data_IF_800609004635
#
_entry.id   IF_800609004635
#
_cell.length_a   1.000
_cell.length_b   1.000
_cell.length_c   1.000
_cell.angle_alpha   90.00
_cell.angle_beta   90.00
_cell.angle_gamma   90.00
#
_symmetry.space_group_name_H-M   'P 1'
#
loop_
_entity.id
_entity.type
_entity.pdbx_description
1 polymer ?
#
# COMPACT_ATOMS: atom_id res chain seq x y z
N UNK A 1 -28.33 -8.95 29.97
CA UNK A 1 -29.69 -9.38 29.30
C UNK A 1 -30.92 -10.00 29.17
N UNK A 2 -31.36 -10.76 30.14
CA UNK A 2 -32.72 -11.16 30.33
C UNK A 2 -33.23 -10.26 31.28
N UNK A 3 -32.77 -9.35 32.28
CA UNK A 3 -33.62 -8.14 32.83
C UNK A 3 -33.66 -7.05 31.94
N UNK A 4 -33.31 -6.53 30.99
CA UNK A 4 -33.40 -5.59 30.26
C UNK A 4 -34.32 -6.08 29.58
N UNK A 5 -34.56 -6.83 28.62
CA UNK A 5 -35.85 -7.16 28.25
C UNK A 5 -37.02 -7.93 28.84
N UNK A 6 -37.04 -8.07 30.06
CA UNK A 6 -38.26 -8.21 31.21
C UNK A 6 -38.62 -6.71 31.47
N UNK A 7 -37.94 -5.88 31.62
CA UNK A 7 -37.90 -4.56 32.15
C UNK A 7 -39.10 -3.89 30.53
N UNK A 8 -38.27 -3.80 29.54
CA UNK A 8 -38.95 -3.13 28.11
C UNK A 8 -40.20 -3.95 27.89
N UNK A 9 -40.29 -5.28 27.90
CA UNK A 9 -41.71 -5.65 28.26
C UNK A 9 -42.76 -5.61 29.55
N UNK A 10 -42.26 -5.32 30.35
CA UNK A 10 -43.19 -4.94 31.11
C UNK A 10 -43.75 -3.28 31.02
N UNK A 11 -43.01 -2.34 30.27
CA UNK A 11 -43.22 -1.24 30.58
C UNK A 11 -44.16 -0.85 28.96
N UNK A 12 -44.20 -1.70 28.18
CA UNK A 12 -44.80 -1.87 26.69
C UNK A 12 -45.73 -2.48 27.15
N UNK A 13 -46.44 -3.77 27.81
CA UNK A 13 -47.60 -3.96 28.78
C UNK A 13 -48.20 -3.15 29.62
N UNK A 14 -47.19 -1.90 30.19
CA UNK A 14 -48.01 -1.27 30.97
C UNK A 14 -48.52 0.11 30.51
N UNK A 15 -47.74 0.48 29.03
CA UNK A 15 -48.09 1.15 28.30
C UNK A 15 -49.69 1.39 27.45
N UNK A 16 -49.71 -0.33 26.79
CA UNK A 16 -50.88 -1.01 26.31
C UNK A 16 -52.05 -0.84 27.16
N UNK A 17 -51.87 -1.53 28.73
CA UNK A 17 -53.15 -1.43 29.80
C UNK A 17 -53.37 0.17 29.40
N UNK A 18 -52.27 1.17 30.01
CA UNK A 18 -53.05 2.83 29.77
C UNK A 18 -54.06 3.09 28.89
N UNK A 19 -52.77 2.75 27.68
CA UNK A 19 -54.25 3.26 26.08
C UNK A 19 -55.53 2.24 26.15
N UNK A 20 -55.59 1.37 26.27
CA UNK A 20 -56.67 0.29 26.53
C UNK A 20 -58.08 0.73 27.17
N UNK A 21 -57.89 1.63 28.23
CA UNK A 21 -58.84 2.25 29.74
C UNK A 21 -59.26 0.89 29.70
N UNK A 22 -59.71 0.62 31.12
CA UNK A 22 -60.81 -0.33 32.19
C UNK A 22 -61.86 -0.76 30.90
N UNK A 23 -61.91 -1.63 30.84
CA UNK A 23 -63.43 -2.24 30.50
C UNK A 23 -64.62 -1.76 31.05
N UNK A 24 -65.48 -0.54 30.81
CA UNK A 24 -66.45 -0.69 31.12
C UNK A 24 -67.64 -1.10 30.55
N UNK A 25 -68.32 -1.72 30.76
CA UNK A 25 -69.58 -2.87 30.53
C UNK A 25 -69.27 -4.56 29.61
N UNK A 26 -70.00 -5.06 30.15
CA UNK A 26 -70.13 -6.93 29.46
C UNK A 26 -69.82 -7.48 28.30
N UNK A 27 -68.83 -7.13 27.91
CA UNK A 27 -68.14 -7.62 26.26
C UNK A 27 -68.29 -9.06 26.22
N UNK A 28 -68.78 -9.44 24.92
CA UNK A 28 -68.61 -10.85 24.52
C UNK A 28 -67.52 -11.78 24.63
N UNK A 29 -67.04 -12.92 25.32
CA UNK A 29 -66.14 -13.27 25.81
C UNK A 29 -64.72 -13.63 24.38
N UNK A 30 -65.22 -13.45 23.28
CA UNK A 30 -64.91 -13.89 22.01
C UNK A 30 -64.02 -12.48 21.50
N UNK A 31 -64.65 -11.08 21.99
CA UNK A 31 -63.63 -9.81 21.55
C UNK A 31 -62.43 -9.62 22.49
N UNK A 32 -62.27 -9.72 23.39
CA UNK A 32 -61.36 -9.98 24.52
C UNK A 32 -60.45 -10.98 24.01
N UNK A 33 -61.07 -12.51 24.07
CA UNK A 33 -60.25 -13.36 23.37
C UNK A 33 -58.95 -13.09 21.79
N UNK A 34 -60.08 -12.44 20.91
CA UNK A 34 -59.18 -11.85 19.32
C UNK A 34 -58.50 -10.55 19.72
N UNK A 35 -58.44 -9.76 20.66
CA UNK A 35 -57.46 -8.71 20.98
C UNK A 35 -56.48 -9.07 21.80
N UNK A 36 -56.58 -10.12 22.38
CA UNK A 36 -55.79 -10.53 23.57
C UNK A 36 -54.62 -11.49 22.75
N UNK A 37 -55.27 -12.21 21.16
CA UNK A 37 -54.66 -12.78 20.24
C UNK A 37 -53.80 -11.89 19.63
N UNK A 38 -54.47 -10.91 19.31
CA UNK A 38 -53.49 -10.40 18.39
C UNK A 38 -52.25 -9.41 18.91
N UNK A 39 -52.62 -9.09 20.11
CA UNK A 39 -51.73 -8.30 20.86
C UNK A 39 -50.41 -9.29 21.46
N UNK A 40 -50.36 -10.57 21.26
CA UNK A 40 -49.57 -11.59 21.88
C UNK A 40 -49.01 -11.89 20.44
N UNK A 41 -49.52 -11.91 19.07
CA UNK A 41 -48.85 -12.37 17.79
C UNK A 41 -48.17 -11.04 17.53
N UNK A 42 -48.57 -9.89 17.71
CA UNK A 42 -47.92 -8.44 17.31
C UNK A 42 -46.29 -8.84 18.13
N UNK A 43 -46.74 -8.58 19.85
CA UNK A 43 -45.57 -8.79 20.55
C UNK A 43 -44.50 -9.99 20.05
N UNK A 44 -44.81 -11.13 19.80
CA UNK A 44 -44.11 -12.43 18.59
C UNK A 44 -43.53 -11.81 18.02
N UNK A 45 -43.94 -11.05 17.06
CA UNK A 45 -44.03 -10.60 15.47
C UNK A 45 -42.06 -9.76 16.21
N UNK A 46 -42.51 -8.45 17.05
CA UNK A 46 -41.41 -8.09 17.15
C UNK A 46 -39.63 -8.13 18.05
N UNK A 47 -40.47 -9.14 18.79
CA UNK A 47 -39.29 -9.95 19.41
C UNK A 47 -38.56 -10.80 18.43
N UNK A 48 -39.47 -11.55 17.48
CA UNK A 48 -38.39 -12.31 16.67
C UNK A 48 -37.85 -11.52 15.56
N UNK A 49 -38.46 -10.82 15.14
CA UNK A 49 -37.82 -9.26 14.15
C UNK A 49 -36.34 -8.62 15.34
N UNK A 50 -36.21 -8.17 15.96
CA UNK A 50 -35.49 -8.16 17.08
C UNK A 50 -34.33 -9.75 17.10
N UNK A 51 -34.56 -10.48 17.78
CA UNK A 51 -33.80 -11.73 17.96
C UNK A 51 -32.71 -12.19 16.27
N UNK A 52 -33.48 -11.87 14.70
CA UNK A 52 -33.29 -12.01 14.13
C UNK A 52 -32.43 -10.78 13.32
N UNK A 53 -32.19 -9.60 13.61
CA UNK A 53 -31.66 -8.51 13.70
C UNK A 53 -30.52 -8.53 14.83
N UNK A 54 -30.54 -8.80 16.28
CA UNK A 54 -29.23 -9.29 16.68
C UNK A 54 -28.18 -10.24 16.53
N UNK A 55 -28.87 -11.71 16.19
CA UNK A 55 -28.14 -12.78 15.61
C UNK A 55 -27.58 -12.70 14.42
N UNK A 56 -27.71 -11.32 13.51
CA UNK A 56 -27.85 -11.33 12.06
C UNK A 56 -26.35 -10.20 12.15
N UNK A 57 -26.79 -9.31 13.45
CA UNK A 57 -25.42 -8.17 13.44
C UNK A 57 -24.23 -9.16 14.39
N UNK A 58 -24.51 -10.36 15.41
CA UNK A 58 -23.53 -10.99 15.54
C UNK A 58 -23.01 -11.98 14.74
N UNK A 59 -23.52 -12.61 14.01
CA UNK A 59 -23.06 -13.47 12.86
C UNK A 59 -21.99 -12.85 11.54
N UNK A 60 -22.85 -11.39 11.58
CA UNK A 60 -21.50 -10.40 10.59
C UNK A 60 -20.83 -10.18 10.87
N UNK A 61 -20.53 -9.75 12.64
CA UNK A 61 -18.95 -9.58 13.44
C UNK A 61 -18.49 -10.44 13.22
N UNK A 62 -18.92 -11.50 13.39
CA UNK A 62 -18.23 -12.79 13.51
C UNK A 62 -17.56 -13.06 12.20
N UNK A 63 -18.13 -13.25 10.82
CA UNK A 63 -17.45 -13.61 9.72
C UNK A 63 -16.64 -12.11 9.41
N UNK A 64 -16.75 -11.21 9.89
CA UNK A 64 -15.86 -9.76 9.41
C UNK A 64 -14.53 -10.62 10.63
N UNK A 65 -14.37 -10.87 11.58
CA UNK A 65 -13.45 -11.28 12.50
C UNK A 65 -12.85 -12.41 11.32
N UNK A 66 -13.65 -13.53 11.31
CA UNK A 66 -13.52 -14.48 10.84
C UNK A 66 -12.22 -14.25 9.75
N UNK A 67 -12.37 -13.43 8.56
CA UNK A 67 -11.77 -13.00 7.39
C UNK A 67 -10.49 -11.92 8.34
N UNK A 68 -10.59 -11.24 8.80
CA UNK A 68 -9.87 -10.60 9.53
C UNK A 68 -8.39 -11.34 10.08
N UNK A 69 -9.12 -12.26 10.83
CA UNK A 69 -7.81 -13.47 11.29
C UNK A 69 -7.89 -14.57 10.08
N UNK A 70 -8.15 -14.55 9.09
CA UNK A 70 -7.34 -15.43 7.97
C UNK A 70 -6.23 -14.85 7.45
N UNK A 71 -6.65 -13.25 7.00
CA UNK A 71 -5.81 -12.32 6.62
C UNK A 71 -4.49 -12.12 7.25
N UNK A 72 -4.76 -12.22 8.46
CA UNK A 72 -3.46 -11.83 9.78
C UNK A 72 -2.75 -13.71 9.64
N UNK A 73 -3.23 -14.01 9.54
CA UNK A 73 -2.81 -15.91 9.47
C UNK A 73 -1.74 -15.96 8.20
N UNK A 74 -2.82 -15.66 6.94
CA UNK A 74 -2.25 -15.53 5.69
C UNK A 74 -0.52 -14.72 5.51
N UNK A 75 -0.65 -13.49 6.31
CA UNK A 75 0.22 -12.06 6.41
C UNK A 75 1.29 -13.17 7.56
N UNK A 76 1.56 -13.66 8.32
CA UNK A 76 2.02 -14.52 9.34
C UNK A 76 2.94 -15.52 9.07
N UNK A 77 1.76 -16.60 7.81
CA UNK A 77 2.76 -17.42 6.62
C UNK A 77 3.74 -16.95 6.04
N UNK A 78 3.20 -16.08 5.48
CA UNK A 78 4.13 -15.16 4.19
C UNK A 78 4.96 -14.30 5.08
N UNK A 79 5.02 -14.19 5.82
CA UNK A 79 6.83 -13.25 6.76
C UNK A 79 7.49 -14.81 7.35
N UNK A 80 7.14 -15.73 7.53
CA UNK A 80 7.80 -16.69 7.58
C UNK A 80 8.16 -17.76 6.38
N UNK A 81 8.14 -17.65 5.60
CA UNK A 81 8.31 -18.11 4.12
C UNK A 81 9.04 -17.23 3.62
N UNK A 82 9.31 -15.83 3.91
CA UNK A 82 10.18 -14.92 3.28
C UNK A 82 11.87 -15.01 3.90
N UNK A 83 11.03 -15.31 5.61
CA UNK A 83 12.24 -15.45 6.61
C UNK A 83 13.47 -16.90 6.21
N UNK A 84 12.88 -17.63 5.08
CA UNK A 84 13.70 -19.12 5.14
C UNK A 84 14.38 -19.12 4.48
N UNK A 85 15.64 -20.14 5.04
CA UNK A 85 17.13 -20.13 3.96
C UNK A 85 16.90 -20.90 2.97
N UNK A 86 16.00 -21.19 1.99
CA UNK A 86 15.88 -21.97 0.82
C UNK A 86 15.23 -20.49 0.18
N UNK A 87 15.82 -19.87 -0.97
CA UNK A 87 15.64 -19.29 -1.88
C UNK A 87 14.22 -19.39 -2.19
N UNK A 88 13.69 -20.32 -2.91
CA UNK A 88 12.31 -20.42 -3.21
C UNK A 88 11.26 -20.50 -2.19
N UNK A 89 11.54 -20.70 -1.26
CA UNK A 89 10.34 -20.58 -0.01
C UNK A 89 10.09 -19.42 0.41
N UNK A 90 11.41 -18.80 -0.03
CA UNK A 90 10.96 -17.16 0.29
C UNK A 90 10.33 -16.45 -0.37
N UNK A 91 10.80 -16.67 -1.85
CA UNK A 91 10.00 -16.40 -3.69
C UNK A 91 8.46 -16.60 -3.40
N UNK A 92 8.26 -18.00 -2.87
CA UNK A 92 6.50 -18.26 -2.36
C UNK A 92 6.19 -17.01 -1.51
N UNK A 93 6.79 -16.80 -0.59
CA UNK A 93 6.51 -15.95 0.54
C UNK A 93 6.15 -14.27 0.07
N UNK A 94 6.91 -14.30 -0.59
CA UNK A 94 7.08 -13.06 -1.75
C UNK A 94 5.95 -12.89 -2.22
N UNK A 95 5.30 -13.42 -3.70
CA UNK A 95 4.13 -13.92 -3.90
C UNK A 95 3.08 -13.79 -3.26
N UNK A 96 3.25 -14.43 -2.13
CA UNK A 96 1.71 -14.79 -0.77
C UNK A 96 1.56 -13.33 -0.50
N UNK A 97 3.00 -12.49 -0.37
CA UNK A 97 2.23 -11.13 0.36
C UNK A 97 2.13 -10.29 -0.49
N UNK A 98 2.60 -10.27 -1.83
CA UNK A 98 1.86 -9.77 -2.52
C UNK A 98 0.46 -9.97 -2.82
N UNK A 99 -0.05 -11.50 -3.30
CA UNK A 99 -1.20 -11.44 -3.33
C UNK A 99 -2.15 -10.87 -2.28
N UNK A 100 -1.75 -10.87 -1.25
CA UNK A 100 -2.60 -10.56 0.30
C UNK A 100 -2.57 -9.12 -0.02
N UNK A 101 -1.45 -8.37 -0.23
CA UNK A 101 -1.22 -6.87 -0.27
C UNK A 101 -2.43 -6.07 -1.52
N UNK A 102 -3.10 -7.39 -2.68
CA UNK A 102 -3.59 -6.91 -3.35
C UNK A 102 -5.09 -7.25 -2.96
N UNK A 103 -5.11 -8.33 -2.13
CA UNK A 103 -6.73 -8.86 -1.48
C UNK A 103 -6.91 -7.83 -0.15
N UNK A 104 -6.04 -7.01 0.37
CA UNK A 104 -6.51 -6.52 1.73
C UNK A 104 -5.76 -4.74 2.17
N UNK A 105 -6.61 -3.76 0.94
CA UNK A 105 -6.79 -2.59 1.05
C UNK A 105 -6.26 -2.25 2.73
N UNK A 106 -7.00 -2.46 3.20
CA UNK A 106 -6.53 -1.75 5.02
C UNK A 106 -5.37 -1.90 5.41
N UNK A 107 -4.68 -3.25 4.98
CA UNK A 107 -3.06 -3.50 5.36
C UNK A 107 -1.77 -3.65 4.05
N UNK A 108 -2.43 -2.71 3.36
CA UNK A 108 -1.43 -3.46 1.77
C UNK A 108 -0.29 -2.18 2.34
N UNK A 109 -0.41 -1.24 2.46
CA UNK A 109 0.79 -0.28 3.11
C UNK A 109 1.60 -1.57 4.13
N UNK A 110 1.19 -2.30 5.31
CA UNK A 110 2.04 -3.15 6.03
C UNK A 110 2.87 -4.40 5.07
N UNK A 111 1.89 -4.93 3.81
CA UNK A 111 2.56 -5.51 3.16
C UNK A 111 3.62 -5.38 2.41
N UNK A 112 3.27 -4.21 1.92
CA UNK A 112 4.80 -3.25 1.19
C UNK A 112 5.52 -3.05 1.53
N UNK A 113 5.47 -2.52 3.04
CA UNK A 113 6.73 -2.12 4.11
C UNK A 113 7.76 -3.53 4.43
N UNK A 114 6.83 -4.63 4.20
CA UNK A 114 7.51 -5.77 4.98
C UNK A 114 8.57 -6.19 3.23
N UNK A 115 7.77 -6.35 2.08
CA UNK A 115 8.56 -6.33 0.63
C UNK A 115 9.64 -5.49 0.85
N UNK A 116 9.77 -4.34 0.69
CA UNK A 116 10.50 -3.07 1.19
C UNK A 116 11.56 -3.70 2.30
N UNK A 117 11.27 -3.80 3.23
CA UNK A 117 12.24 -4.20 4.37
C UNK A 117 13.16 -5.23 3.73
N UNK A 118 12.89 -6.35 3.11
CA UNK A 118 13.69 -7.30 2.98
C UNK A 118 14.39 -6.51 1.91
N UNK A 119 14.19 -6.14 0.77
CA UNK A 119 15.40 -5.38 0.06
C UNK A 119 16.35 -4.34 1.00
N UNK A 120 16.28 -3.93 1.74
CA UNK A 120 16.95 -3.59 2.72
C UNK A 120 17.53 -3.85 3.70
N UNK A 121 17.99 -5.18 3.81
CA UNK A 121 18.52 -5.91 4.48
C UNK A 121 19.60 -6.47 3.42
N UNK A 122 20.83 -5.74 3.82
CA UNK A 122 22.18 -6.18 3.16
C UNK A 122 22.58 -6.98 2.25
N UNK A 123 22.92 -7.02 0.93
CA UNK A 123 23.18 -8.02 0.27
C UNK A 123 24.19 -7.14 -1.01
N UNK A 124 25.27 -8.29 -0.93
CA UNK A 124 26.07 -7.60 -2.12
C UNK A 124 26.14 -8.75 -3.17
N UNK A 125 25.31 -8.19 -4.49
CA UNK A 125 25.13 -9.37 -5.20
C UNK A 125 26.41 -10.16 -6.05
N UNK A 126 26.39 -10.85 -6.44
CA UNK A 126 28.02 -11.40 -7.25
C UNK A 126 27.71 -10.98 -8.75
N UNK A 127 28.41 -9.88 -8.81
CA UNK A 127 28.55 -9.23 -10.35
C UNK A 127 29.42 -9.68 -11.20
N UNK A 128 30.13 -10.98 -10.82
CA UNK A 128 30.81 -11.58 -11.97
C UNK A 128 30.33 -12.82 -12.40
N UNK A 129 28.72 -13.99 -11.00
CA UNK A 129 28.32 -14.55 -12.05
C UNK A 129 27.98 -14.38 -13.98
N UNK A 130 28.93 -15.52 -14.08
CA UNK A 130 28.25 -15.96 -15.68
C UNK A 130 26.38 -15.47 -15.89
N UNK A 131 25.69 -15.08 -14.68
CA UNK A 131 24.41 -15.51 -15.43
C UNK A 131 23.69 -13.69 -14.73
N UNK A 132 24.58 -12.96 -14.64
CA UNK A 132 24.35 -11.94 -13.46
C UNK A 132 23.27 -12.36 -12.44
N UNK A 133 23.08 -13.31 -11.85
CA UNK A 133 22.21 -13.32 -10.76
C UNK A 133 22.85 -14.77 -9.63
N UNK A 134 22.58 -14.20 -8.28
CA UNK A 134 22.52 -15.57 -7.48
C UNK A 134 20.82 -15.79 -7.51
N UNK A 135 20.85 -16.79 -6.30
CA UNK A 135 19.35 -17.09 -5.77
C UNK A 135 18.61 -15.72 -5.02
N UNK A 136 19.44 -15.26 -4.32
CA UNK A 136 19.30 -14.19 -3.58
C UNK A 136 18.77 -13.27 -4.51
N UNK A 137 19.30 -12.40 -5.40
CA UNK A 137 19.48 -11.46 -6.34
C UNK A 137 17.55 -11.83 -7.20
N UNK A 138 17.47 -12.78 -7.72
CA UNK A 138 15.93 -13.35 -8.30
C UNK A 138 14.71 -13.15 -7.49
N UNK A 139 14.99 -13.38 -5.60
CA UNK A 139 14.17 -12.60 -5.09
C UNK A 139 13.93 -11.55 -4.78
N UNK A 140 15.01 -10.74 -4.68
CA UNK A 140 15.07 -8.96 -5.02
C UNK A 140 14.30 -8.70 -6.16
N UNK A 141 15.14 -8.96 -7.15
CA UNK A 141 14.78 -8.87 -8.49
C UNK A 141 12.72 -8.74 -8.42
N UNK A 142 12.19 -10.37 -7.86
CA UNK A 142 11.11 -10.35 -7.75
C UNK A 142 10.56 -9.32 -7.25
N UNK A 143 11.08 -9.37 -5.82
CA UNK A 143 9.70 -8.22 -5.01
C UNK A 143 9.77 -6.46 -6.43
N UNK A 144 11.17 -6.32 -6.48
CA UNK A 144 11.43 -5.30 -7.40
C UNK A 144 10.32 -4.83 -8.41
N UNK A 145 10.03 -6.35 -9.73
CA UNK A 145 9.70 -6.29 -10.47
C UNK A 145 7.82 -5.81 -9.95
N UNK A 146 7.30 -6.65 -9.08
CA UNK A 146 6.05 -6.56 -8.17
C UNK A 146 6.04 -4.94 -8.04
N UNK A 147 6.76 -4.42 -7.22
CA UNK A 147 6.76 -2.76 -6.60
C UNK A 147 6.07 -2.20 -8.26
N UNK A 148 7.18 -2.32 -9.01
CA UNK A 148 6.96 -1.34 -10.23
C UNK A 148 5.52 -1.87 -11.14
N UNK A 149 5.19 -2.93 -11.42
CA UNK A 149 4.06 -3.78 -11.63
C UNK A 149 2.97 -2.83 -11.30
N UNK A 150 2.90 -2.33 -10.30
CA UNK A 150 1.66 -2.10 -9.47
C UNK A 150 1.68 -0.22 -9.10
N UNK A 151 2.95 -0.21 -9.71
CA UNK A 151 2.90 1.33 -9.77
C UNK A 151 2.45 1.94 -11.05
N UNK A 152 3.25 0.86 -12.30
CA UNK A 152 2.70 1.48 -13.92
C UNK A 152 0.63 1.65 -14.00
N UNK A 153 0.56 2.81 -14.25
CA UNK A 153 -0.74 3.13 -14.87
C UNK A 153 -1.10 1.57 -15.69
N UNK A 154 -1.87 1.51 -15.30
CA UNK A 154 -3.22 0.12 -15.90
C UNK A 154 -2.57 -1.18 -15.33
N UNK A 155 -2.17 -0.83 -14.19
CA UNK A 155 -2.30 -2.58 -13.11
C UNK A 155 -3.41 -2.71 -12.73
N UNK A 156 -3.49 -4.09 -13.01
CA UNK A 156 -4.84 -4.79 -12.56
C UNK A 156 -5.29 -4.40 -11.03
N UNK A 157 -4.62 -3.99 -10.05
CA UNK A 157 -4.46 -3.31 -8.73
C UNK A 157 -3.64 -2.43 -8.61
N UNK A 158 -3.99 -1.50 -8.19
CA UNK A 158 -2.85 -0.53 -8.30
C UNK A 158 -2.15 0.06 -6.80
N UNK A 159 -1.18 0.25 -6.52
CA UNK A 159 -0.15 0.51 -5.29
C UNK A 159 0.16 2.03 -5.11
N UNK A 160 -0.16 2.68 -6.54
CA UNK A 160 0.07 4.12 -6.52
C UNK A 160 -0.70 4.73 -5.12
N UNK A 161 0.18 5.81 -4.69
CA UNK A 161 -0.28 6.76 -3.82
C UNK A 161 0.25 6.69 -2.43
N UNK A 162 0.74 4.82 -2.03
CA UNK A 162 1.41 4.34 -0.76
C UNK A 162 2.78 4.59 -0.79
N UNK A 163 3.35 4.66 0.40
CA UNK A 163 4.57 4.66 0.68
C UNK A 163 5.43 3.80 0.43
N UNK A 164 6.73 3.75 -0.54
CA UNK A 164 7.57 2.45 -0.39
C UNK A 164 9.35 2.90 0.06
N UNK A 165 10.07 2.76 1.38
CA UNK A 165 10.80 2.71 1.58
C UNK A 165 11.92 1.94 1.42
N UNK A 166 12.80 1.75 0.79
CA UNK A 166 13.69 1.31 -0.22
C UNK A 166 15.30 1.84 0.63
N UNK A 167 14.91 2.82 1.60
CA UNK A 167 16.41 3.69 2.08
C UNK A 167 17.45 2.43 2.25
N UNK A 168 18.47 2.39 1.99
CA UNK A 168 19.71 1.27 1.74
C UNK A 168 19.70 0.50 1.09
N UNK A 169 18.64 0.24 0.52
CA UNK A 169 18.34 -0.99 -0.35
C UNK A 169 19.57 -1.00 -1.31
N UNK A 170 20.33 -2.32 -1.94
CA UNK A 170 20.74 -2.38 -3.07
C UNK A 170 20.21 -2.96 -4.20
N UNK A 171 20.08 -2.23 -5.27
CA UNK A 171 18.99 -2.51 -5.94
C UNK A 171 20.16 -2.70 -7.65
N UNK A 172 19.96 -3.57 -8.16
CA UNK A 172 20.81 -4.39 -9.42
C UNK A 172 19.46 -4.72 -10.45
N UNK A 173 19.67 -4.10 -11.59
CA UNK A 173 19.08 -4.60 -12.84
C UNK A 173 17.37 -4.02 -12.51
N UNK A 174 17.29 -2.71 -11.58
CA UNK A 174 16.18 -2.64 -11.21
C UNK A 174 15.01 -1.93 -12.24
N UNK A 175 14.10 -2.10 -12.40
CA UNK A 175 13.11 -1.65 -13.65
C UNK A 175 12.03 -1.01 -12.95
N UNK A 176 11.96 0.04 -13.13
CA UNK A 176 11.02 1.14 -12.61
C UNK A 176 10.26 2.26 -14.14
N UNK A 177 10.60 1.65 -15.03
CA UNK A 177 10.57 2.31 -16.28
C UNK A 177 8.85 2.19 -15.99
N UNK A 178 8.36 3.51 -16.78
CA UNK A 178 6.64 4.00 -16.71
C UNK A 178 5.74 4.04 -15.21
N UNK A 179 6.56 3.99 -13.78
CA UNK A 179 5.84 3.69 -13.18
C UNK A 179 5.14 5.61 -12.74
N UNK A 180 4.46 5.61 -11.66
CA UNK A 180 2.97 6.81 -11.64
C UNK A 180 3.70 6.64 -10.07
N UNK A 181 3.92 8.12 -9.62
CA UNK A 181 3.97 8.54 -7.85
C UNK A 181 2.80 9.84 -7.91
N UNK A 182 1.40 10.08 -8.41
CA UNK A 182 1.23 10.42 -7.81
C UNK A 182 0.66 11.08 -6.21
N UNK A 183 1.21 10.17 -5.43
CA UNK A 183 1.55 11.17 -4.11
C UNK A 183 2.07 9.95 -3.73
N UNK A 184 2.26 9.94 -1.98
CA UNK A 184 3.13 9.11 -1.10
C UNK A 184 4.25 9.37 -1.29
N UNK A 185 5.37 8.71 -0.84
CA UNK A 185 6.96 9.01 -0.81
C UNK A 185 7.35 7.15 -1.86
N UNK A 186 8.61 7.44 -2.75
CA UNK A 186 9.45 6.56 -2.94
C UNK A 186 10.82 7.09 -2.57
N UNK A 187 11.28 6.37 -1.85
CA UNK A 187 12.34 6.69 -0.73
C UNK A 187 13.58 5.33 -1.31
N UNK A 188 14.74 6.17 -2.25
CA UNK A 188 15.67 5.08 -2.32
C UNK A 188 17.00 5.93 -1.67
N UNK A 189 16.58 7.14 -0.56
CA UNK A 189 18.29 7.46 0.08
C UNK A 189 19.20 6.53 0.48
N UNK A 190 20.06 6.65 0.39
CA UNK A 190 21.45 5.80 0.29
C UNK A 190 21.66 4.37 0.00
N UNK A 191 20.50 4.30 -0.96
CA UNK A 191 20.52 3.02 -1.62
C UNK A 191 21.68 2.74 -2.53
N UNK A 192 22.46 1.84 -2.86
CA UNK A 192 23.49 1.39 -3.63
C UNK A 192 22.79 0.66 -4.98
N UNK A 193 23.66 1.39 -6.16
CA UNK A 193 23.56 0.42 -7.55
C UNK A 193 24.47 0.09 -7.95
N UNK A 194 24.91 -1.13 -7.31
CA UNK A 194 25.88 -2.14 -7.59
C UNK A 194 26.65 -2.11 -9.13
N UNK A 195 26.24 -1.65 -10.01
CA UNK A 195 26.30 -1.43 -11.45
C UNK A 195 25.07 -2.07 -12.29
N UNK A 196 25.26 -2.57 -13.14
CA UNK A 196 23.92 -2.93 -14.45
C UNK A 196 23.15 -1.69 -15.14
N UNK A 197 21.93 -1.74 -14.76
CA UNK A 197 21.16 -1.08 -15.12
C UNK A 197 19.97 -0.45 -14.32
N UNK A 198 19.60 0.48 -14.17
CA UNK A 198 18.44 0.87 -13.64
C UNK A 198 17.79 2.10 -14.30
N UNK A 199 16.35 1.68 -14.49
CA UNK A 199 15.36 2.75 -15.18
C UNK A 199 14.40 3.10 -14.44
N UNK A 200 14.34 4.84 -14.53
CA UNK A 200 13.10 5.59 -14.29
C UNK A 200 12.44 5.91 -15.89
N UNK A 201 13.26 5.10 -16.66
CA UNK A 201 12.42 5.98 -18.00
C UNK A 201 11.09 6.18 -18.05
N UNK A 202 10.52 6.99 -18.74
CA UNK A 202 8.75 7.41 -18.77
C UNK A 202 8.08 7.76 -17.40
N UNK A 203 9.04 7.47 -15.89
CA UNK A 203 8.44 7.48 -14.56
C UNK A 203 7.36 8.97 -14.64
N UNK A 204 6.43 8.92 -14.34
CA UNK A 204 5.86 10.47 -13.65
C UNK A 204 5.86 10.60 -12.45
N UNK A 205 6.29 12.21 -12.09
CA UNK A 205 5.76 12.32 -10.22
C UNK A 205 4.80 13.62 -11.04
N UNK A 206 3.75 13.03 -10.09
CA UNK A 206 2.69 13.86 -10.07
C UNK A 206 2.20 14.17 -8.63
N UNK A 207 2.50 15.17 -7.59
CA UNK A 207 2.45 15.35 -6.71
C UNK A 207 2.84 14.27 -5.14
N UNK A 208 3.62 13.28 -6.15
CA UNK A 208 4.71 12.32 -5.01
C UNK A 208 6.12 12.51 -4.96
N UNK A 209 6.57 12.22 -3.78
CA UNK A 209 7.78 12.49 -3.55
C UNK A 209 9.10 11.57 -4.25
N UNK A 210 10.05 11.45 -4.74
CA UNK A 210 10.69 10.63 -4.82
C UNK A 210 12.49 10.95 -4.08
N UNK A 211 12.96 10.51 -3.27
CA UNK A 211 14.20 10.90 -3.22
C UNK A 211 15.08 9.83 -3.06
N UNK A 212 16.58 10.53 -3.70
CA UNK A 212 18.00 9.68 -3.93
C UNK A 212 18.66 10.36 -2.81
N UNK A 213 18.58 10.76 -1.75
CA UNK A 213 19.80 11.62 -1.12
C UNK A 213 20.63 10.32 -0.41
N UNK A 214 21.69 11.56 -0.42
CA UNK A 214 23.21 10.12 -0.64
C UNK A 214 23.32 8.62 -1.10
N UNK A 215 22.53 8.49 -2.22
CA UNK A 215 22.37 7.58 -2.83
C UNK A 215 23.92 7.00 -3.79
N UNK A 216 24.43 6.08 -4.21
CA UNK A 216 25.48 6.11 -4.68
C UNK A 216 25.51 4.73 -6.14
N UNK A 217 25.90 5.29 -7.57
CA UNK A 217 25.52 4.86 -8.47
C UNK A 217 27.00 4.01 -9.07
N UNK A 218 27.62 3.30 -8.04
CA UNK A 218 29.04 2.31 -8.54
C UNK A 218 28.77 1.60 -9.98
N UNK A 219 29.09 2.24 -11.21
CA UNK A 219 29.09 1.53 -11.96
C UNK A 219 27.57 1.58 -13.33
N UNK A 220 26.68 2.04 -12.18
CA UNK A 220 25.13 1.51 -12.82
C UNK A 220 24.97 2.71 -13.89
N UNK A 221 24.28 2.00 -14.98
CA UNK A 221 23.90 3.04 -16.07
C UNK A 221 22.02 3.15 -15.10
N UNK A 222 22.03 4.51 -14.82
CA UNK A 222 20.60 5.12 -14.43
C UNK A 222 19.75 6.38 -15.11
N UNK A 223 19.06 5.67 -15.84
CA UNK A 223 18.38 6.80 -17.16
C UNK A 223 16.52 6.61 -16.37
N UNK A 224 16.42 7.92 -16.65
CA UNK A 224 15.06 8.75 -16.13
C UNK A 224 14.93 9.34 -17.59
N UNK A 225 15.06 8.70 -18.89
CA UNK A 225 14.84 8.95 -20.42
C UNK A 225 13.15 9.04 -20.19
N UNK A 226 12.82 10.13 -20.95
CA UNK A 226 11.30 10.55 -20.97
C UNK A 226 10.24 10.52 -19.66
N UNK A 227 10.75 10.63 -18.72
CA UNK A 227 10.56 11.27 -17.41
C UNK A 227 9.60 12.37 -17.44
N UNK A 228 8.34 12.75 -16.51
CA UNK A 228 7.47 13.70 -16.57
C UNK A 228 7.64 13.81 -15.32
N UNK A 229 8.19 15.23 -15.01
CA UNK A 229 7.92 16.10 -13.70
C UNK A 229 6.83 16.94 -13.57
N UNK A 230 5.72 16.85 -12.95
CA UNK A 230 4.16 17.40 -13.03
C UNK A 230 4.66 18.75 -12.03
N UNK A 231 4.13 17.70 -10.79
CA UNK A 231 3.59 18.62 -9.75
C UNK A 231 4.38 18.47 -8.42
N UNK A 232 5.06 16.73 -8.14
CA UNK A 232 6.07 16.73 -7.37
C UNK A 232 7.28 17.18 -7.06
N UNK A 233 8.04 15.99 -6.00
CA UNK A 233 9.38 16.43 -5.96
C UNK A 233 10.14 15.36 -5.99
N UNK A 234 11.40 15.53 -6.43
CA UNK A 234 12.79 14.47 -7.23
C UNK A 234 14.01 15.17 -6.47
N UNK A 235 14.45 14.50 -5.33
CA UNK A 235 15.49 15.00 -4.68
C UNK A 235 16.95 13.95 -4.69
N UNK A 236 18.17 14.41 -4.59
CA UNK A 236 19.49 14.02 -5.21
C UNK A 236 20.56 14.38 -4.12
N UNK A 237 19.74 15.43 -2.97
CA UNK A 237 21.10 15.79 -2.27
C UNK A 237 22.04 14.99 -1.49
N UNK A 238 23.15 14.81 -2.01
CA UNK A 238 24.21 14.33 -1.71
C UNK A 238 24.50 12.96 -2.28
N UNK A 239 23.80 13.24 -3.17
CA UNK A 239 23.51 11.84 -4.13
C UNK A 239 24.89 11.47 -4.88
N UNK A 240 25.61 10.65 -5.47
CA UNK A 240 27.23 9.92 -5.89
C UNK A 240 26.80 9.70 -7.24
N UNK A 241 27.56 10.43 -8.01
CA UNK A 241 27.01 9.80 -9.34
C UNK A 241 28.30 9.74 -9.96
N UNK A 242 29.76 9.71 -9.57
CA UNK A 242 31.12 9.74 -9.97
C UNK A 242 31.20 7.88 -10.37
N UNK A 243 30.50 7.19 -10.18
CA UNK A 243 30.79 6.03 -10.07
C UNK A 243 29.93 5.72 -11.47
N UNK A 244 29.01 6.12 -12.13
CA UNK A 244 27.71 5.64 -13.25
C UNK A 244 27.29 6.92 -14.38
N UNK A 245 26.63 6.43 -15.40
CA UNK A 245 26.06 7.38 -16.34
C UNK A 245 24.55 7.67 -15.67
N UNK A 246 24.37 9.03 -15.72
CA UNK A 246 22.80 9.43 -15.05
C UNK A 246 22.48 9.96 -16.65
N UNK A 247 20.91 9.51 -16.69
CA UNK A 247 20.65 10.42 -18.20
C UNK A 247 19.07 10.79 -18.05
N UNK A 248 18.87 11.55 -18.30
CA UNK A 248 17.56 12.45 -18.82
C UNK A 248 16.95 12.81 -19.46
N UNK A 249 17.36 12.07 -21.11
CA UNK A 249 16.73 12.79 -22.45
C UNK A 249 15.70 12.47 -22.02
N UNK A 250 15.11 13.45 -23.01
CA UNK A 250 13.75 13.88 -23.38
C UNK A 250 12.71 13.33 -22.20
N UNK A 251 13.26 14.43 -20.60
CA UNK A 251 12.67 14.43 -19.72
C UNK A 251 11.68 15.82 -19.59
N UNK A 252 10.84 15.53 -18.83
CA UNK A 252 9.73 16.94 -19.37
C UNK A 252 9.82 17.21 -17.87
N UNK A 253 10.37 18.67 -17.70
CA UNK A 253 9.89 19.10 -16.68
C UNK A 253 8.66 20.37 -16.89
N UNK A 254 7.85 20.34 -16.02
CA UNK A 254 6.40 20.77 -15.75
C UNK A 254 5.83 21.52 -14.54
N UNK A 255 6.98 21.74 -13.90
CA UNK A 255 6.25 22.28 -12.75
C UNK A 255 6.95 21.37 -11.46
N UNK A 256 7.29 20.48 -11.28
CA UNK A 256 7.74 19.59 -10.40
C UNK A 256 9.18 19.97 -9.81
N UNK A 257 9.24 20.35 -8.55
CA UNK A 257 10.89 20.22 -8.34
C UNK A 257 11.47 19.18 -8.50
N UNK A 258 12.60 19.17 -8.99
CA UNK A 258 14.21 18.26 -9.28
C UNK A 258 15.04 19.13 -9.05
N UNK A 259 15.33 18.64 -7.77
CA UNK A 259 16.84 19.07 -7.10
C UNK A 259 17.81 18.41 -7.46
N UNK A 260 18.93 18.70 -8.28
CA UNK A 260 20.31 18.34 -8.30
C UNK A 260 21.73 19.05 -7.87
N UNK A 261 20.72 20.24 -6.99
CA UNK A 261 22.02 21.07 -6.55
C UNK A 261 23.05 21.07 -5.42
N UNK A 262 22.69 19.52 -4.79
CA UNK A 262 23.88 18.96 -4.23
C UNK A 262 24.44 17.59 -4.50
N UNK A 263 24.35 17.12 -5.87
CA UNK A 263 24.72 16.21 -6.19
C UNK A 263 26.66 16.43 -6.32
N UNK A 264 27.06 14.90 -5.97
CA UNK A 264 28.34 14.99 -5.99
C UNK A 264 28.69 14.18 -6.76
N UNK A 265 30.22 14.37 -7.73
CA UNK A 265 30.73 13.40 -8.59
C UNK A 265 31.03 14.09 -9.74
N UNK A 266 31.94 13.77 -10.74
CA UNK A 266 32.62 14.61 -11.55
C UNK A 266 32.21 14.61 -13.22
N UNK A 267 30.37 13.93 -12.99
CA UNK A 267 29.58 13.78 -14.82
C UNK A 267 28.57 14.40 -14.09
N UNK A 268 28.71 15.22 -14.79
CA UNK A 268 27.05 15.86 -14.75
C UNK A 268 26.04 14.74 -15.02
N UNK A 269 24.79 14.85 -15.09
CA UNK A 269 23.63 14.16 -16.03
C UNK A 269 23.36 14.76 -17.19
N UNK A 270 22.75 13.56 -17.86
CA UNK A 270 22.87 14.18 -19.53
C UNK A 270 21.10 14.91 -19.86
N UNK A 271 20.92 16.14 -20.23
CA UNK A 271 19.72 16.63 -20.91
C UNK A 271 19.80 17.16 -22.09
N UNK A 272 18.77 17.12 -22.47
CA UNK A 272 18.43 17.60 -23.92
C UNK A 272 18.34 19.40 -23.40
N UNK A 273 18.43 19.84 -24.83
CA UNK A 273 18.03 21.91 -24.74
C UNK A 273 16.91 22.06 -24.75
N UNK A 274 16.95 22.96 -24.26
CA UNK A 274 15.34 23.55 -23.81
C UNK A 274 15.20 23.82 -22.14
N UNK A 275 14.19 24.57 -21.65
CA UNK A 275 13.48 25.52 -20.52
C UNK A 275 13.45 23.90 -19.51
N UNK A 276 13.55 24.15 -18.52
CA UNK A 276 13.69 23.20 -17.27
C UNK A 276 13.48 23.48 -16.01
N UNK A 277 12.04 23.99 -16.08
CA UNK A 277 11.26 25.01 -14.83
C UNK A 277 11.11 23.79 -13.53
N UNK A 278 11.87 24.50 -12.64
CA UNK A 278 11.81 23.38 -11.46
C UNK A 278 12.90 22.71 -10.75
N UNK A 279 13.74 22.72 -11.94
CA UNK A 279 15.54 21.99 -12.19
C UNK A 279 16.06 22.86 -11.44
N UNK A 280 16.97 21.99 -10.44
CA UNK A 280 17.58 22.95 -9.75
C UNK A 280 19.30 22.39 -9.75
N UNK A 281 20.47 22.68 -10.14
CA UNK A 281 21.53 22.02 -10.74
C UNK A 281 23.06 22.99 -9.86
N UNK A 282 24.04 22.34 -9.42
CA UNK A 282 25.05 22.54 -8.91
C UNK A 282 25.59 23.30 -9.17
N UNK A 283 26.05 24.66 -8.48
CA UNK A 283 26.25 25.89 -8.88
C UNK A 283 27.82 25.94 -9.27
N UNK A 284 28.13 25.85 -10.34
CA UNK A 284 29.94 25.67 -10.91
C UNK A 284 30.61 26.25 -9.99
N UNK A 285 31.88 25.61 -9.71
CA UNK A 285 32.43 26.62 -8.83
C UNK A 285 33.29 27.38 -9.71
N UNK A 286 33.60 28.41 -9.57
CA UNK A 286 33.39 29.88 -9.58
C UNK A 286 34.84 29.31 -10.57
N UNK A 287 35.64 29.84 -11.48
CA UNK A 287 36.74 29.48 -12.20
C UNK A 287 37.46 30.49 -11.55
N UNK A 288 38.09 30.73 -10.37
CA UNK A 288 38.86 31.91 -9.81
C UNK A 288 40.22 31.62 -10.19
#
# INVERSE_FOLDING_TARGET
MVSTGLAVFAAAAALLWTALGFPAAPTPRLDIVKVALTVVAGMGGVVALVVAYRKQRVTESAETRERVKLLNDRFGAACTQMGHDTPTVRLAGVYALASLADEWPDQRQVCIDVLCSYLRVPHEPDLDSPWSHDAETEVRLSITRILSRHLRPGAPVNWQGHDFDLVRAVLRAADFAGIHVPSGKFHLSLARFPGGWVSFDGMVVDGGEVWFGGATFEGARVTFDGAEFRSGVVRFEGADFAGGEVSFRRARFLGGEVDLSEVVGAVLPLFDEGEKPGLKLPVSPSTG
#
